data_IF_901417911084
#
_entry.id   IF_901417911084
#
_cell.length_a   1.000
_cell.length_b   1.000
_cell.length_c   1.000
_cell.angle_alpha   90.00
_cell.angle_beta   90.00
_cell.angle_gamma   90.00
#
_symmetry.space_group_name_H-M   'P 1'
#
loop_
_entity.id
_entity.type
_entity.pdbx_description
1 polymer ?
#
# COMPACT_ATOMS: atom_id res chain seq x y z
N UNK A 1 11.21 -3.68 -32.62
CA UNK A 1 12.34 -2.95 -33.35
C UNK A 1 12.61 -1.60 -31.45
N UNK A 2 11.75 -1.44 -31.33
CA UNK A 2 11.57 -0.89 -30.20
C UNK A 2 12.10 -1.04 -28.81
N UNK A 3 12.24 -2.38 -28.96
CA UNK A 3 12.19 -3.46 -27.51
C UNK A 3 13.43 -3.85 -27.67
N UNK A 4 14.71 -3.48 -28.63
CA UNK A 4 16.05 -3.84 -28.62
C UNK A 4 16.29 -2.53 -28.09
N UNK A 5 16.09 -1.52 -28.52
CA UNK A 5 16.45 -0.35 -27.53
C UNK A 5 16.70 0.09 -26.06
N UNK A 6 15.27 -0.82 -25.73
CA UNK A 6 14.97 -0.60 -24.45
C UNK A 6 16.01 -1.40 -23.59
N UNK A 7 15.99 -2.64 -24.27
CA UNK A 7 17.25 -3.71 -23.94
C UNK A 7 18.51 -3.51 -23.52
N UNK A 8 18.86 -2.59 -24.86
CA UNK A 8 20.14 -1.91 -24.73
C UNK A 8 20.41 -1.03 -23.99
N UNK A 9 19.85 -0.23 -23.94
CA UNK A 9 19.78 0.91 -22.72
C UNK A 9 19.74 0.49 -21.00
N UNK A 10 19.03 -0.32 -21.07
CA UNK A 10 18.89 -1.32 -19.90
C UNK A 10 20.08 -2.06 -19.70
N UNK A 11 20.99 -2.73 -20.66
CA UNK A 11 22.17 -3.48 -20.45
C UNK A 11 23.32 -2.31 -19.74
N UNK A 12 23.33 -1.20 -20.95
CA UNK A 12 24.33 -0.11 -20.61
C UNK A 12 23.97 0.31 -18.85
N UNK A 13 22.80 0.74 -19.13
CA UNK A 13 22.84 1.38 -17.78
C UNK A 13 23.20 0.42 -16.24
N UNK A 14 22.66 -1.08 -16.16
CA UNK A 14 23.27 -1.79 -15.88
C UNK A 14 25.00 -2.07 -15.43
N UNK A 15 25.25 -2.15 -16.91
CA UNK A 15 26.60 -1.90 -16.87
C UNK A 15 27.84 -1.08 -16.18
N UNK A 16 27.54 0.35 -16.12
CA UNK A 16 27.69 1.54 -15.89
C UNK A 16 27.10 1.31 -14.32
N UNK A 17 26.20 0.78 -13.80
CA UNK A 17 25.60 1.05 -12.37
C UNK A 17 26.73 -0.41 -11.39
N UNK A 18 27.07 -1.43 -12.07
CA UNK A 18 27.32 -2.76 -11.45
C UNK A 18 29.22 -2.61 -11.47
N UNK A 19 29.90 -1.89 -12.49
CA UNK A 19 31.20 -1.09 -12.71
C UNK A 19 31.90 0.02 -12.42
N UNK A 20 30.36 0.95 -12.20
CA UNK A 20 31.25 1.97 -11.84
C UNK A 20 30.73 2.70 -10.54
N UNK A 21 29.00 2.53 -10.42
CA UNK A 21 28.13 3.23 -9.55
C UNK A 21 28.80 2.58 -8.28
N UNK A 22 27.88 1.49 -7.89
CA UNK A 22 27.82 0.77 -6.93
C UNK A 22 29.26 0.03 -6.24
N UNK A 23 30.64 -0.18 -7.14
CA UNK A 23 31.72 -0.36 -6.47
C UNK A 23 32.07 0.98 -5.36
N UNK A 24 31.86 1.83 -6.23
CA UNK A 24 32.22 3.31 -5.82
C UNK A 24 31.61 3.98 -4.38
N UNK A 25 30.30 4.07 -4.90
CA UNK A 25 29.70 4.41 -4.17
C UNK A 25 28.62 3.84 -2.71
N UNK A 26 28.30 2.11 -3.16
CA UNK A 26 27.50 1.35 -2.26
C UNK A 26 28.37 0.59 -1.30
N UNK A 27 29.77 0.06 -1.60
CA UNK A 27 30.97 -0.46 -0.96
C UNK A 27 30.51 -1.53 -0.60
N UNK A 28 29.94 -1.57 0.58
CA UNK A 28 29.50 -3.28 1.80
C UNK A 28 28.60 -2.19 2.11
N UNK A 29 27.69 -1.54 2.29
CA UNK A 29 26.46 -1.02 2.89
C UNK A 29 25.16 -1.38 1.97
N UNK A 30 24.68 -2.60 2.35
CA UNK A 30 23.29 -2.98 1.76
C UNK A 30 22.29 -1.80 1.94
N UNK A 31 22.16 -0.97 2.51
CA UNK A 31 21.01 0.26 2.34
C UNK A 31 21.29 1.09 1.40
N UNK A 32 22.58 1.46 1.38
CA UNK A 32 23.31 2.34 0.05
C UNK A 32 22.82 1.98 -1.40
N UNK A 33 23.34 0.44 -1.29
CA UNK A 33 23.43 -0.27 -2.59
C UNK A 33 21.93 -0.39 -2.88
N UNK A 34 20.59 -0.69 -2.41
CA UNK A 34 19.16 -0.83 -2.11
C UNK A 34 18.69 0.65 -2.46
N UNK A 35 18.95 1.82 -2.17
CA UNK A 35 18.78 3.05 -2.72
C UNK A 35 19.41 3.68 -4.28
N UNK A 36 20.45 3.13 -4.00
CA UNK A 36 21.27 3.27 -4.85
C UNK A 36 20.48 2.70 -6.73
N UNK A 37 20.22 1.62 -6.20
CA UNK A 37 19.22 0.54 -7.40
C UNK A 37 18.16 1.14 -7.81
N UNK A 38 17.32 1.59 -6.94
CA UNK A 38 16.27 2.49 -7.28
C UNK A 38 16.46 3.52 -7.52
N UNK A 39 17.58 4.28 -6.88
CA UNK A 39 17.50 6.23 -7.92
C UNK A 39 18.37 5.37 -9.72
N UNK A 40 19.03 4.62 -9.76
CA UNK A 40 19.30 4.19 -11.25
C UNK A 40 18.81 3.57 -11.84
N UNK A 41 17.49 2.61 -11.70
CA UNK A 41 16.13 2.40 -12.08
C UNK A 41 15.51 3.56 -12.22
N UNK A 42 15.06 4.30 -11.69
CA UNK A 42 14.39 5.43 -11.82
C UNK A 42 14.86 6.69 -13.08
N UNK A 43 16.13 6.82 -12.74
CA UNK A 43 16.64 7.56 -13.60
C UNK A 43 16.90 6.95 -15.13
N UNK A 44 16.82 5.26 -15.04
CA UNK A 44 16.55 4.60 -16.54
C UNK A 44 15.99 4.65 -17.24
N UNK A 45 14.67 4.63 -16.00
CA UNK A 45 12.90 5.04 -16.50
C UNK A 45 12.75 6.38 -17.09
N UNK A 46 13.19 7.66 -16.75
CA UNK A 46 13.26 9.02 -16.80
C UNK A 46 13.84 9.30 -17.93
N UNK A 47 15.39 8.80 -18.13
CA UNK A 47 15.47 8.55 -19.48
C UNK A 47 14.84 8.00 -21.23
N UNK A 48 14.20 6.81 -20.44
CA UNK A 48 13.67 6.67 -21.13
C UNK A 48 12.39 6.97 -21.76
N UNK A 49 11.34 8.02 -20.67
CA UNK A 49 10.24 8.54 -20.84
C UNK A 49 9.81 9.24 -22.08
N UNK A 50 10.85 10.58 -22.61
CA UNK A 50 10.60 11.19 -23.37
C UNK A 50 10.31 10.64 -24.63
N UNK A 51 11.16 9.31 -25.01
CA UNK A 51 11.46 8.95 -26.35
C UNK A 51 9.88 7.43 -26.90
N UNK A 52 9.72 7.05 -25.23
CA UNK A 52 8.54 6.49 -25.45
C UNK A 52 6.83 6.84 -24.86
N UNK A 53 7.16 8.15 -24.53
CA UNK A 53 5.99 9.42 -23.88
C UNK A 53 4.82 9.28 -24.95
N UNK A 54 3.38 8.66 -24.93
CA UNK A 54 2.44 8.61 -25.91
C UNK A 54 2.68 7.77 -27.20
N UNK A 55 3.60 6.77 -27.00
CA UNK A 55 3.57 5.70 -28.15
C UNK A 55 2.25 4.66 -27.81
N UNK A 56 1.76 4.29 -28.74
CA UNK A 56 0.70 3.18 -28.98
C UNK A 56 1.17 1.83 -29.16
N UNK A 57 2.74 1.24 -28.79
CA UNK A 57 3.28 0.31 -29.03
C UNK A 57 2.84 -0.16 -27.87
N UNK A 58 2.57 -1.39 -28.67
CA UNK A 58 2.32 -2.85 -27.27
C UNK A 58 3.87 -3.94 -27.30
N UNK A 59 4.39 -3.55 -26.05
CA UNK A 59 5.63 -3.99 -26.43
C UNK A 59 5.07 -5.62 -25.48
N UNK A 60 5.82 -6.53 -26.19
CA UNK A 60 5.37 -7.88 -25.70
C UNK A 60 6.43 -8.26 -24.95
N UNK A 61 6.49 -8.83 -23.72
CA UNK A 61 7.45 -9.77 -22.71
C UNK A 61 7.28 -10.75 -22.45
N UNK A 62 7.94 -11.86 -23.26
CA UNK A 62 7.59 -13.46 -23.84
C UNK A 62 6.62 -13.82 -24.49
N UNK A 63 5.02 -13.48 -23.71
CA UNK A 63 4.01 -14.11 -23.88
C UNK A 63 2.68 -13.11 -23.60
N UNK A 64 3.02 -11.96 -23.64
CA UNK A 64 1.80 -10.85 -23.08
C UNK A 64 1.99 -8.98 -23.45
N UNK A 65 1.33 -8.45 -23.54
CA UNK A 65 1.81 -7.10 -24.09
C UNK A 65 1.79 -6.07 -22.86
N UNK A 66 2.53 -5.43 -23.14
CA UNK A 66 2.71 -4.54 -21.73
C UNK A 66 2.77 -3.22 -21.93
N UNK A 67 2.69 -2.31 -21.73
CA UNK A 67 3.41 -0.83 -21.66
C UNK A 67 4.81 -0.63 -21.41
N UNK A 68 5.02 0.14 -22.16
CA UNK A 68 7.02 0.98 -22.32
C UNK A 68 7.69 1.03 -21.08
N UNK A 69 7.21 1.14 -20.02
CA UNK A 69 7.73 1.44 -18.87
C UNK A 69 7.44 0.17 -17.83
N UNK A 70 6.10 -0.62 -17.94
CA UNK A 70 6.52 -1.91 -17.60
C UNK A 70 7.51 -3.10 -18.20
N UNK A 71 7.26 -2.88 -19.55
CA UNK A 71 8.11 -3.47 -20.25
C UNK A 71 9.65 -3.39 -19.95
N UNK A 72 9.80 -2.29 -20.24
CA UNK A 72 11.26 -1.41 -19.51
C UNK A 72 11.64 -1.70 -17.80
N UNK A 73 10.70 -2.29 -17.29
CA UNK A 73 10.80 -2.49 -15.20
C UNK A 73 11.16 -3.65 -15.76
N UNK A 74 10.22 -5.23 -16.45
CA UNK A 74 10.48 -6.21 -16.23
C UNK A 74 11.90 -6.54 -16.88
N UNK A 75 12.40 -6.01 -18.09
CA UNK A 75 13.81 -6.11 -18.98
C UNK A 75 15.09 -5.63 -17.60
N UNK A 76 14.40 -4.22 -17.20
CA UNK A 76 15.78 -3.86 -16.25
C UNK A 76 16.09 -5.51 -15.62
N UNK A 77 14.85 -5.57 -14.19
CA UNK A 77 14.58 -6.30 -13.39
C UNK A 77 15.47 -8.05 -13.91
N UNK A 78 14.83 -8.05 -14.71
CA UNK A 78 15.58 -9.64 -15.40
C UNK A 78 16.60 -9.21 -15.56
N UNK A 79 17.05 -8.54 -16.46
CA UNK A 79 18.98 -8.88 -16.73
C UNK A 79 19.79 -8.53 -15.52
N UNK A 80 19.13 -7.21 -14.22
CA UNK A 80 19.81 -7.05 -13.14
C UNK A 80 19.49 -8.46 -12.24
N UNK A 81 18.89 -8.91 -11.71
CA UNK A 81 18.44 -10.49 -11.05
C UNK A 81 20.09 -11.38 -11.04
N UNK A 82 20.71 -11.65 -12.22
CA UNK A 82 21.90 -12.39 -12.37
C UNK A 82 22.87 -11.59 -12.13
N UNK A 83 23.15 -10.24 -12.33
CA UNK A 83 24.10 -9.37 -12.09
C UNK A 83 23.80 -9.30 -10.04
N UNK A 84 22.81 -8.92 -9.59
CA UNK A 84 22.53 -9.23 -8.52
C UNK A 84 23.37 -9.98 -7.27
N UNK A 85 22.87 -11.23 -8.14
CA UNK A 85 23.43 -12.28 -7.31
C UNK A 85 24.82 -12.83 -7.68
N UNK A 86 25.53 -12.36 -8.75
CA UNK A 86 27.09 -12.35 -8.45
C UNK A 86 28.15 -11.49 -7.99
N UNK A 87 27.30 -9.87 -7.81
CA UNK A 87 28.18 -8.89 -6.95
C UNK A 87 27.44 -9.28 -5.48
N UNK A 88 26.53 -9.49 -4.80
CA UNK A 88 26.25 -10.06 -3.57
C UNK A 88 27.13 -11.03 -3.25
N UNK A 89 27.74 -12.25 -4.10
CA UNK A 89 28.40 -13.42 -3.88
C UNK A 89 29.76 -13.03 -3.90
N UNK A 90 30.24 -11.87 -4.88
CA UNK A 90 31.20 -11.38 -4.77
C UNK A 90 32.07 -10.61 -3.31
N UNK A 91 30.86 -9.87 -2.76
CA UNK A 91 31.28 -9.08 -1.55
C UNK A 91 30.96 -9.77 -0.80
N UNK A 92 30.19 -10.98 -0.49
CA UNK A 92 29.88 -11.47 0.93
C UNK A 92 28.69 -10.72 1.65
N UNK A 93 27.79 -9.89 0.92
CA UNK A 93 27.07 -9.26 1.72
C UNK A 93 25.69 -10.24 1.62
N UNK A 94 26.02 -11.49 1.44
CA UNK A 94 24.51 -12.70 1.37
C UNK A 94 23.96 -12.58 2.63
N UNK A 95 25.16 -13.02 3.84
CA UNK A 95 24.23 -12.77 4.93
C UNK A 95 23.14 -11.56 5.62
N UNK A 96 24.14 -10.25 5.42
CA UNK A 96 23.64 -9.09 5.52
C UNK A 96 21.56 -8.45 5.03
N UNK A 97 22.02 -9.00 3.24
CA UNK A 97 20.83 -9.20 2.70
C UNK A 97 19.43 -10.26 2.94
N UNK A 98 20.31 -11.81 3.67
CA UNK A 98 19.02 -12.48 3.51
C UNK A 98 18.35 -11.92 5.21
N UNK A 99 19.20 -11.32 6.28
CA UNK A 99 18.79 -10.45 7.62
C UNK A 99 18.05 -8.85 7.29
N UNK A 100 18.30 -8.59 6.48
CA UNK A 100 17.73 -7.38 5.82
C UNK A 100 15.94 -7.74 4.68
N UNK A 101 16.50 -8.82 4.62
CA UNK A 101 14.94 -9.28 3.86
C UNK A 101 14.34 -10.08 4.72
N UNK A 102 14.40 -11.13 5.91
CA UNK A 102 13.71 -11.51 7.29
C UNK A 102 13.41 -10.64 8.16
N UNK A 103 14.00 -9.58 7.95
CA UNK A 103 13.28 -8.14 8.70
C UNK A 103 12.82 -7.05 8.20
N UNK A 104 12.53 -7.42 6.94
CA UNK A 104 11.81 -6.58 6.22
C UNK A 104 10.68 -7.37 5.28
N UNK A 105 10.56 -8.37 5.23
CA UNK A 105 9.63 -8.90 4.52
C UNK A 105 8.42 -9.53 5.55
N UNK A 106 7.94 -9.23 6.20
CA UNK A 106 7.03 -9.57 7.36
C UNK A 106 6.12 -8.58 6.99
N UNK A 107 5.49 -8.41 5.44
CA UNK A 107 4.22 -7.30 5.67
C UNK A 107 2.91 -8.17 6.60
N UNK A 108 3.36 -8.69 7.75
CA UNK A 108 2.72 -8.90 8.87
C UNK A 108 2.97 -8.42 10.09
N UNK A 109 4.66 -7.50 9.96
CA UNK A 109 4.62 -7.05 11.33
C UNK A 109 4.32 -5.95 12.00
N UNK A 110 3.59 -5.73 12.95
CA UNK A 110 3.19 -5.17 13.92
C UNK A 110 4.78 -4.57 14.20
N UNK A 111 4.17 -3.18 14.35
CA UNK A 111 5.16 -2.47 15.04
C UNK A 111 6.33 -2.91 15.69
N UNK A 112 7.81 -2.80 15.20
CA UNK A 112 8.97 -3.25 16.02
C UNK A 112 8.94 -2.69 17.12
N UNK A 113 9.35 -3.24 18.15
CA UNK A 113 9.14 -2.65 20.05
C UNK A 113 9.74 -1.58 19.89
N UNK A 114 10.90 -1.44 19.58
CA UNK A 114 11.76 0.05 19.28
C UNK A 114 11.13 1.48 18.92
N UNK A 115 10.19 0.98 17.91
CA UNK A 115 9.18 1.58 17.18
C UNK A 115 8.35 2.33 18.03
N UNK A 116 7.54 1.60 18.62
CA UNK A 116 6.48 1.66 19.18
C UNK A 116 6.86 2.35 21.19
N UNK A 117 8.00 1.91 21.43
CA UNK A 117 9.26 2.56 22.39
C UNK A 117 9.56 4.19 22.21
N UNK A 118 9.57 4.53 21.55
CA UNK A 118 10.13 6.01 20.44
C UNK A 118 8.95 6.32 20.45
N UNK A 119 7.55 5.96 19.59
CA UNK A 119 6.50 6.56 19.62
C UNK A 119 5.54 6.82 21.49
N UNK A 120 5.59 6.11 21.72
CA UNK A 120 5.09 5.84 23.71
C UNK A 120 5.82 7.09 24.03
N UNK A 121 6.90 7.79 23.93
CA UNK A 121 8.11 8.79 24.28
C UNK A 121 8.03 10.15 23.34
N UNK A 122 7.43 10.00 22.40
CA UNK A 122 7.75 11.01 21.14
C UNK A 122 6.12 12.16 21.45
N UNK A 123 6.60 12.95 21.69
CA UNK A 123 5.57 14.17 21.79
C UNK A 123 5.45 15.08 20.74
N UNK A 124 6.21 14.69 19.76
CA UNK A 124 6.65 15.86 18.42
C UNK A 124 5.16 15.94 17.45
N UNK A 125 4.47 14.51 17.88
CA UNK A 125 2.84 14.27 17.49
C UNK A 125 1.74 14.62 18.69
N UNK A 126 2.05 15.43 19.62
CA UNK A 126 0.54 15.52 20.85
C UNK A 126 -0.25 16.31 19.92
N UNK A 127 -0.19 17.67 18.84
CA UNK A 127 -0.84 18.19 18.07
C UNK A 127 -2.04 17.49 17.37
N UNK A 128 -1.78 16.24 17.21
CA UNK A 128 -2.90 14.98 16.46
C UNK A 128 -3.57 14.81 17.70
N UNK A 129 -3.20 14.32 18.83
CA UNK A 129 -3.73 13.62 20.17
C UNK A 129 -4.92 14.77 20.93
N UNK A 130 -5.06 15.69 20.77
CA UNK A 130 -6.14 16.79 20.76
C UNK A 130 -7.58 16.15 20.39
N UNK A 131 -8.57 16.43 21.30
CA UNK A 131 -9.75 15.85 20.94
C UNK A 131 -10.71 16.10 19.56
N UNK A 132 -10.09 17.46 19.29
CA UNK A 132 -10.69 17.95 18.08
C UNK A 132 -10.15 17.25 17.05
N UNK A 133 -8.57 16.95 16.94
CA UNK A 133 -7.87 16.51 15.59
C UNK A 133 -8.33 15.10 15.83
N UNK A 134 -8.16 14.11 17.00
CA UNK A 134 -8.71 12.71 16.89
C UNK A 134 -10.25 12.85 16.48
N UNK A 135 -11.45 13.36 16.32
CA UNK A 135 -12.38 13.68 15.42
C UNK A 135 -12.47 13.81 14.24
N UNK A 136 -11.37 14.66 14.06
CA UNK A 136 -11.14 15.37 12.59
C UNK A 136 -10.52 14.36 11.72
N UNK A 137 -9.83 13.46 12.19
CA UNK A 137 -9.12 12.22 11.88
C UNK A 137 -10.05 10.96 11.51
N UNK A 138 -10.69 10.88 12.42
CA UNK A 138 -11.62 9.52 12.22
C UNK A 138 -13.14 10.03 10.96
N UNK A 139 -13.34 10.97 11.43
CA UNK A 139 -14.68 11.50 10.42
C UNK A 139 -14.09 11.78 8.99
N UNK A 140 -12.55 12.22 8.84
CA UNK A 140 -12.02 12.51 7.74
C UNK A 140 -11.79 11.41 7.35
N UNK A 141 -11.44 10.11 8.01
CA UNK A 141 -10.76 8.94 7.70
C UNK A 141 -12.11 7.84 6.82
N UNK A 142 -12.85 8.36 7.97
CA UNK A 142 -14.38 7.50 6.94
C UNK A 142 -14.98 8.96 5.60
N UNK A 143 -14.80 9.76 5.78
CA UNK A 143 -15.56 10.41 4.30
C UNK A 143 -14.38 10.48 3.74
N UNK A 144 -12.93 10.35 3.78
CA UNK A 144 -12.75 9.81 2.63
C UNK A 144 -12.76 8.24 2.02
N UNK A 145 -12.65 7.31 2.78
CA UNK A 145 -13.38 6.00 2.46
C UNK A 145 -14.41 5.71 1.31
N UNK A 146 -15.38 6.42 2.36
CA UNK A 146 -16.91 6.35 1.89
C UNK A 146 -17.26 7.09 0.15
N UNK A 147 -16.83 8.41 0.23
CA UNK A 147 -16.67 9.23 -0.87
C UNK A 147 -16.06 9.02 -1.74
N UNK A 148 -15.07 8.30 -1.48
CA UNK A 148 -13.82 8.00 -2.79
C UNK A 148 -14.41 7.10 -2.97
N UNK A 149 -14.90 5.93 -2.50
CA UNK A 149 -15.48 4.55 -2.95
C UNK A 149 -16.86 5.21 -3.75
N UNK A 150 -17.93 5.73 -3.38
CA UNK A 150 -18.97 6.53 -3.71
C UNK A 150 -18.60 6.67 -5.24
N UNK A 151 -17.33 7.79 -5.42
CA UNK A 151 -16.94 8.35 -6.36
C UNK A 151 -16.51 7.78 -7.54
N UNK A 152 -15.91 6.48 -7.06
CA UNK A 152 -15.10 5.46 -8.11
C UNK A 152 -16.18 4.78 -8.67
N UNK A 153 -17.32 4.30 -7.80
CA UNK A 153 -18.43 3.66 -8.29
C UNK A 153 -19.34 4.52 -9.39
N UNK A 154 -19.81 5.65 -8.87
CA UNK A 154 -20.25 6.56 -9.91
C UNK A 154 -19.57 6.71 -11.23
N UNK A 155 -18.07 7.12 -10.90
CA UNK A 155 -17.11 7.83 -12.34
C UNK A 155 -16.95 6.39 -13.17
N UNK A 156 -17.09 5.25 -12.89
CA UNK A 156 -16.63 4.58 -13.80
C UNK A 156 -15.82 4.37 -14.50
N UNK A 157 -15.45 4.10 -15.63
CA UNK A 157 -14.36 3.61 -16.97
C UNK A 157 -14.03 5.19 -17.39
N UNK A 158 -13.67 6.35 -16.85
CA UNK A 158 -13.92 7.68 -17.61
C UNK A 158 -12.09 8.20 -17.01
N UNK A 159 -11.68 9.19 -17.79
CA UNK A 159 -10.74 9.72 -17.74
C UNK A 159 -10.34 10.39 -16.22
N UNK A 160 -11.26 10.24 -15.49
CA UNK A 160 -11.35 11.07 -13.87
C UNK A 160 -11.07 9.99 -12.97
N UNK A 161 -11.02 8.90 -13.35
CA UNK A 161 -10.95 7.84 -12.77
C UNK A 161 -9.57 7.41 -12.32
N UNK A 162 -8.81 8.03 -13.20
CA UNK A 162 -6.76 8.41 -13.22
C UNK A 162 -7.01 9.09 -11.67
N UNK A 163 -7.90 9.87 -11.04
CA UNK A 163 -8.02 10.58 -8.97
C UNK A 163 -7.93 9.16 -8.03
N UNK A 164 -8.00 7.97 -8.93
CA UNK A 164 -8.23 6.68 -7.34
C UNK A 164 -7.09 6.87 -7.15
N UNK A 165 -5.65 7.32 -7.95
CA UNK A 165 -4.20 7.25 -7.37
C UNK A 165 -4.60 8.63 -6.06
N UNK A 166 -5.19 9.90 -6.03
CA UNK A 166 -5.12 10.53 -5.12
C UNK A 166 -6.11 10.10 -3.94
N UNK A 167 -7.61 9.19 -4.22
CA UNK A 167 -8.37 8.65 -3.33
C UNK A 167 -6.50 7.62 -2.25
N UNK A 168 -6.18 6.52 -3.15
CA UNK A 168 -5.36 5.84 -2.96
C UNK A 168 -4.17 6.80 -1.30
N UNK A 169 -3.73 7.59 -2.12
CA UNK A 169 -3.08 8.65 -1.49
C UNK A 169 -3.42 9.19 -0.09
N UNK A 170 -4.63 9.53 -0.44
CA UNK A 170 -5.16 10.08 0.98
C UNK A 170 -5.77 8.83 1.77
N UNK A 171 -6.08 7.88 1.40
CA UNK A 171 -5.74 6.91 2.50
C UNK A 171 -4.90 5.93 3.18
N UNK A 172 -3.89 6.00 2.23
CA UNK A 172 -2.43 6.03 3.03
C UNK A 172 -1.96 7.15 3.91
N UNK A 173 -2.32 8.59 4.00
CA UNK A 173 -2.24 10.02 4.95
C UNK A 173 -2.94 9.54 6.19
N UNK A 174 -4.51 8.84 5.78
CA UNK A 174 -4.86 9.09 6.95
C UNK A 174 -4.44 8.09 8.00
N UNK A 175 -4.02 6.63 7.01
CA UNK A 175 -3.96 5.48 7.54
C UNK A 175 -2.70 5.87 8.36
N UNK A 176 -1.46 6.60 8.15
CA UNK A 176 -0.67 6.81 8.69
C UNK A 176 -0.77 7.91 9.88
N UNK A 177 -1.45 8.69 9.76
CA UNK A 177 -1.63 9.67 10.69
C UNK A 177 -2.66 9.49 11.88
N UNK A 178 -3.61 8.63 11.50
CA UNK A 178 -4.45 7.69 12.48
C UNK A 178 -3.45 6.85 13.19
N UNK A 179 -2.55 6.05 12.85
CA UNK A 179 -0.78 5.49 13.46
C UNK A 179 -0.38 6.41 14.74
N UNK A 180 -0.04 7.48 14.05
CA UNK A 180 0.67 7.94 14.94
C UNK A 180 0.13 8.94 15.84
N UNK A 181 -1.67 9.48 15.29
CA UNK A 181 -2.23 9.78 16.79
C UNK A 181 -2.30 8.76 18.09
N UNK A 182 -2.58 7.49 17.69
CA UNK A 182 -2.30 6.27 18.68
C UNK A 182 -1.59 5.66 18.92
N UNK A 183 -0.54 5.90 18.58
CA UNK A 183 0.96 5.91 19.12
C UNK A 183 1.33 4.16 19.17
N UNK A 184 0.95 3.91 17.92
CA UNK A 184 0.60 2.77 17.18
C UNK A 184 0.28 1.73 18.36
N UNK A 185 -0.50 1.78 19.37
CA UNK A 185 -0.84 1.08 20.17
C UNK A 185 -1.42 -0.42 19.63
N UNK A 186 -2.60 -0.40 18.35
CA UNK A 186 -3.17 -0.81 18.04
C UNK A 186 -2.10 -2.36 17.54
N UNK A 187 -0.87 -1.94 17.12
CA UNK A 187 0.01 -2.64 16.09
C UNK A 187 1.43 -3.18 17.77
N UNK A 188 1.12 -2.49 18.52
CA UNK A 188 2.03 -2.74 19.37
C UNK A 188 2.37 -4.31 19.93
N UNK A 189 3.36 -5.34 20.12
CA UNK A 189 3.52 -6.36 20.94
C UNK A 189 3.45 -6.38 22.28
N UNK A 190 2.83 -7.52 22.71
CA UNK A 190 2.22 -7.51 24.41
C UNK A 190 3.78 -7.01 25.33
N UNK A 191 5.01 -7.33 24.93
CA UNK A 191 6.01 -6.61 25.27
C UNK A 191 6.45 -5.67 25.93
N UNK A 192 5.79 -4.49 24.99
CA UNK A 192 6.34 -3.14 25.36
C UNK A 192 4.90 -2.52 26.33
N UNK A 193 3.71 -3.19 26.40
CA UNK A 193 2.35 -2.64 26.65
C UNK A 193 2.46 -2.81 28.24
N UNK A 194 1.81 -2.21 28.93
CA UNK A 194 1.26 -2.44 30.42
C UNK A 194 -0.20 -3.18 30.44
N UNK A 195 -0.55 -4.47 31.08
CA UNK A 195 -1.71 -4.94 31.68
C UNK A 195 -2.62 -4.23 30.77
N UNK A 196 -2.84 -2.84 31.14
CA UNK A 196 -4.02 -1.70 31.13
C UNK A 196 -4.36 -1.49 29.37
N UNK A 197 -3.18 -1.76 28.97
CA UNK A 197 -3.16 -1.24 27.60
C UNK A 197 -3.26 -2.43 26.94
N UNK A 198 -2.91 -3.35 27.18
CA UNK A 198 -2.99 -4.78 26.39
C UNK A 198 -4.57 -4.74 26.83
N UNK A 199 -5.13 -4.75 27.61
CA UNK A 199 -7.16 -4.74 27.68
C UNK A 199 -7.58 -4.42 26.78
N UNK A 200 -6.67 -2.43 26.76
CA UNK A 200 -7.98 -1.52 25.70
C UNK A 200 -7.44 -1.92 24.26
N UNK A 201 -6.31 -2.61 23.93
CA UNK A 201 -6.24 -2.82 22.48
C UNK A 201 -6.76 -4.02 22.31
N UNK A 202 -7.37 -5.15 22.63
CA UNK A 202 -8.11 -6.27 22.97
C UNK A 202 -9.64 -5.63 22.84
N UNK A 203 -10.03 -4.81 23.49
CA UNK A 203 -11.11 -4.20 23.21
C UNK A 203 -11.46 -3.32 22.17
N UNK A 204 -10.15 -3.14 21.62
CA UNK A 204 -10.43 -2.11 20.65
C UNK A 204 -10.66 -2.70 19.28
N UNK A 205 -9.77 -4.06 19.23
CA UNK A 205 -9.78 -4.90 18.15
C UNK A 205 -11.23 -5.46 18.32
N UNK A 206 -11.72 -6.17 19.18
CA UNK A 206 -12.91 -6.57 19.39
C UNK A 206 -14.22 -5.61 18.41
N UNK A 207 -13.91 -4.62 18.71
CA UNK A 207 -15.14 -3.39 18.69
C UNK A 207 -14.74 -3.41 16.55
N UNK A 208 -13.38 -3.44 16.31
CA UNK A 208 -13.20 -3.32 15.05
C UNK A 208 -13.52 -3.99 14.30
N UNK A 209 -13.77 -5.71 14.83
CA UNK A 209 -13.49 -6.97 13.89
C UNK A 209 -15.50 -6.64 14.02
N UNK A 210 -16.57 -6.64 14.72
CA UNK A 210 -17.53 -6.22 14.79
C UNK A 210 -18.20 -5.28 13.69
N UNK A 211 -17.55 -4.20 13.66
CA UNK A 211 -17.53 -2.80 12.73
C UNK A 211 -17.47 -3.70 11.45
N UNK A 212 -16.28 -4.13 11.26
CA UNK A 212 -15.74 -5.15 9.78
C UNK A 212 -16.82 -6.04 9.17
N UNK A 213 -17.00 -6.61 9.96
CA UNK A 213 -18.20 -7.97 10.35
C UNK A 213 -19.62 -6.91 9.46
N UNK A 214 -19.73 -6.45 10.25
CA UNK A 214 -20.67 -5.40 9.62
C UNK A 214 -20.89 -4.59 8.08
N UNK A 215 -19.91 -4.20 7.58
CA UNK A 215 -19.60 -3.42 6.67
C UNK A 215 -19.80 -4.89 5.84
N UNK A 216 -19.00 -5.96 5.94
CA UNK A 216 -18.81 -7.05 5.25
C UNK A 216 -20.24 -7.59 4.90
N UNK A 217 -21.15 -7.85 5.88
CA UNK A 217 -22.44 -8.25 6.21
C UNK A 217 -23.17 -7.60 5.31
N UNK A 218 -23.20 -5.94 4.89
CA UNK A 218 -23.80 -5.11 4.45
C UNK A 218 -23.44 -5.26 2.91
N UNK A 219 -22.13 -5.53 2.33
CA UNK A 219 -21.96 -5.87 1.38
C UNK A 219 -21.88 -7.22 0.45
N UNK A 220 -22.09 -8.20 1.12
CA UNK A 220 -22.62 -9.75 1.18
C UNK A 220 -24.21 -9.73 0.72
N UNK A 221 -24.58 -9.34 1.93
CA UNK A 221 -25.92 -9.16 1.48
C UNK A 221 -26.89 -8.37 0.55
N UNK A 222 -25.74 -7.23 -0.15
CA UNK A 222 -26.08 -6.43 -1.25
C UNK A 222 -26.07 -7.40 -2.29
N UNK A 223 -24.92 -7.99 -2.48
CA UNK A 223 -24.69 -8.82 -3.57
C UNK A 223 -25.50 -9.99 -3.58
N UNK A 224 -25.76 -10.48 -2.41
CA UNK A 224 -27.31 -11.71 -2.44
C UNK A 224 -28.37 -11.17 -2.70
N UNK A 225 -28.76 -9.73 -2.38
CA UNK A 225 -30.31 -9.15 -3.06
C UNK A 225 -30.00 -8.71 -4.42
N UNK A 226 -29.04 -8.38 -5.15
CA UNK A 226 -28.61 -8.22 -6.54
C UNK A 226 -28.78 -9.99 -7.50
N UNK A 227 -28.78 -10.73 -6.81
CA UNK A 227 -28.64 -12.37 -7.61
C UNK A 227 -30.20 -12.50 -7.60
N UNK A 228 -30.55 -12.47 -5.87
CA UNK A 228 -32.45 -12.45 -5.66
C UNK A 228 -32.98 -11.44 -6.61
N UNK A 229 -32.67 -9.88 -6.98
CA UNK A 229 -33.70 -8.93 -7.45
C UNK A 229 -33.14 -9.34 -9.01
N UNK A 230 -32.43 -10.10 -9.63
CA UNK A 230 -32.13 -10.74 -11.24
C UNK A 230 -32.91 -11.21 -11.13
N UNK A 231 -33.10 -12.65 -10.45
CA UNK A 231 -33.88 -13.97 -10.72
C UNK A 231 -35.83 -13.44 -10.55
N UNK A 232 -35.64 -12.44 -9.97
CA UNK A 232 -37.24 -12.17 -9.23
C UNK A 232 -37.80 -10.93 -10.77
N UNK A 233 -36.62 -10.59 -11.49
CA UNK A 233 -36.91 -8.96 -11.91
C UNK A 233 -36.92 -8.98 -13.41
N UNK A 234 -35.60 -10.31 -13.90
CA UNK A 234 -35.12 -10.51 -15.49
C UNK A 234 -35.26 -11.74 -15.49
N UNK A 235 -35.43 -12.15 -16.22
CA UNK A 235 -35.42 -13.38 -16.99
C UNK A 235 -34.34 -14.27 -16.94
N UNK A 236 -33.81 -14.24 -15.59
CA UNK A 236 -32.57 -14.81 -15.40
C UNK A 236 -32.77 -16.25 -15.13
N UNK A 237 -31.53 -17.04 -15.40
CA UNK A 237 -31.11 -18.34 -15.51
C UNK A 237 -31.41 -19.14 -14.28
N UNK A 238 -30.58 -18.55 -13.31
CA UNK A 238 -30.93 -18.90 -11.58
C UNK A 238 -29.66 -19.43 -11.39
N UNK A 239 -28.70 -19.42 -12.50
CA UNK A 239 -27.36 -20.09 -12.08
C UNK A 239 -26.05 -19.24 -12.47
N UNK A 240 -26.28 -18.12 -13.24
CA UNK A 240 -25.12 -17.55 -14.11
C UNK A 240 -25.56 -15.67 -13.90
N UNK A 241 -24.88 -15.27 -12.90
CA UNK A 241 -24.80 -14.35 -12.97
C UNK A 241 -23.49 -13.42 -13.19
N UNK A 242 -23.57 -12.38 -14.27
CA UNK A 242 -22.76 -11.43 -14.64
C UNK A 242 -22.82 -10.29 -14.05
N UNK A 243 -21.65 -9.74 -13.83
CA UNK A 243 -21.14 -8.16 -13.08
C UNK A 243 -19.67 -7.64 -13.39
N UNK A 244 -20.63 -6.90 -14.69
CA UNK A 244 -19.32 -6.12 -15.42
C UNK A 244 -18.63 -4.93 -14.54
N UNK A 245 -17.53 -4.96 -13.44
CA UNK A 245 -17.28 -4.22 -12.73
C UNK A 245 -16.03 -3.54 -13.71
N UNK A 246 -16.35 -2.03 -13.75
CA UNK A 246 -15.09 -1.60 -14.29
C UNK A 246 -13.85 -1.72 -13.10
N UNK A 247 -12.33 -1.32 -13.61
CA UNK A 247 -11.13 -1.61 -12.93
C UNK A 247 -11.15 -0.40 -11.64
N UNK A 248 -11.90 0.97 -12.01
CA UNK A 248 -12.07 1.36 -10.67
C UNK A 248 -13.13 1.05 -9.75
N UNK A 249 -14.37 0.81 -10.16
CA UNK A 249 -14.74 0.08 -9.40
C UNK A 249 -14.84 -0.72 -8.22
N UNK A 250 -14.23 -2.05 -8.87
CA UNK A 250 -13.03 -3.03 -8.33
C UNK A 250 -12.09 -2.21 -7.30
N UNK A 251 -11.40 -1.18 -7.69
CA UNK A 251 -10.22 -0.69 -6.74
C UNK A 251 -11.22 0.12 -5.33
N UNK A 252 -12.57 0.37 -5.91
CA UNK A 252 -13.08 0.83 -4.99
C UNK A 252 -13.90 0.07 -3.88
N UNK A 253 -14.25 -1.39 -4.32
CA UNK A 253 -14.53 -2.42 -3.22
C UNK A 253 -13.19 -2.64 -2.47
N UNK A 254 -12.06 -2.99 -3.32
CA UNK A 254 -11.09 -3.21 -2.69
C UNK A 254 -10.50 -2.40 -1.65
N UNK A 255 -10.33 -1.40 -1.78
CA UNK A 255 -9.90 -0.31 -1.20
C UNK A 255 -11.17 0.23 0.17
N UNK A 256 -12.43 0.02 -0.08
CA UNK A 256 -13.03 -0.29 0.74
C UNK A 256 -13.04 -1.51 2.26
N UNK A 257 -13.02 -2.25 1.70
CA UNK A 257 -12.56 -3.19 2.67
C UNK A 257 -11.51 -3.24 2.87
N UNK A 258 -10.02 -3.54 2.53
CA UNK A 258 -9.14 -3.32 2.86
C UNK A 258 -8.50 -2.10 3.63
N UNK A 259 -8.87 -1.11 2.95
CA UNK A 259 -8.69 0.61 3.89
C UNK A 259 -9.33 0.60 5.46
N UNK A 260 -10.57 -0.44 5.53
CA UNK A 260 -11.03 -0.15 6.96
C UNK A 260 -10.58 -1.40 7.66
N UNK A 261 -10.07 -2.43 7.39
CA UNK A 261 -9.94 -3.64 7.74
C UNK A 261 -8.38 -3.45 8.85
N UNK A 262 -7.33 -2.27 7.83
CA UNK A 262 -6.11 -2.09 8.47
C UNK A 262 -6.84 -0.38 8.99
N UNK A 263 -7.24 0.26 9.24
CA UNK A 263 -7.45 1.43 9.96
C UNK A 263 -8.09 1.70 10.92
N UNK A 264 -8.97 0.53 10.87
CA UNK A 264 -10.46 0.41 11.81
C UNK A 264 -10.11 0.40 13.67
N UNK A 265 -8.87 -0.22 13.74
CA UNK A 265 -8.43 -0.16 14.70
C UNK A 265 -8.00 0.78 15.32
N UNK A 266 -7.58 1.61 15.05
CA UNK A 266 -6.89 2.90 15.08
C UNK A 266 -7.97 4.28 15.08
N UNK A 267 -8.72 3.84 13.80
CA UNK A 267 -9.94 4.90 14.45
C UNK A 267 -10.98 4.45 15.23
N UNK A 268 -11.10 3.36 15.80
CA UNK A 268 -12.11 2.81 16.95
C UNK A 268 -11.20 3.64 18.61
N UNK A 269 -10.07 2.98 18.33
CA UNK A 269 -9.29 3.84 19.31
C UNK A 269 -8.85 5.54 19.61
N UNK A 270 -8.88 5.99 18.99
CA UNK A 270 -8.85 7.15 18.24
C UNK A 270 -10.11 7.88 18.95
N UNK A 271 -11.33 7.45 18.31
CA UNK A 271 -12.47 7.67 18.96
C UNK A 271 -13.08 7.54 20.12
N UNK A 272 -12.53 6.74 20.74
CA UNK A 272 -12.72 6.23 22.21
C UNK A 272 -11.79 7.70 23.30
N UNK A 273 -10.71 7.70 22.69
CA UNK A 273 -9.55 8.34 23.32
C UNK A 273 -10.53 10.09 23.08
N UNK A 274 -10.87 10.75 22.03
CA UNK A 274 -11.20 11.76 21.97
C UNK A 274 -12.55 11.65 22.96
N UNK A 275 -13.43 11.19 22.99
CA UNK A 275 -14.54 10.64 23.95
C UNK A 275 -14.01 11.12 25.47
N UNK A 276 -13.29 10.18 26.13
CA UNK A 276 -12.13 10.43 27.29
C UNK A 276 -11.78 11.94 27.28
N UNK A 277 -11.18 12.06 26.38
CA UNK A 277 -10.77 13.62 26.55
C UNK A 277 -12.13 15.18 26.55
N UNK A 278 -12.70 14.24 26.05
CA UNK A 278 -14.50 15.13 26.24
C UNK A 278 -15.10 15.46 28.05
N UNK A 279 -14.35 14.37 29.04
CA UNK A 279 -15.43 13.74 29.76
C UNK A 279 -14.03 14.31 30.83
N UNK A 280 -13.18 14.69 30.35
CA UNK A 280 -12.12 15.81 31.40
C UNK A 280 -12.16 17.24 31.44
N UNK A 281 -12.63 17.90 30.23
CA UNK A 281 -13.05 18.83 29.79
C UNK A 281 -14.40 19.61 30.37
#
# INVERSE_FOLDING_TARGET
MSEIYILIASLVTLAVAYLFIYPKFARDDVKRLAWLDVAVGLIALAVLAPFYWGSPAEFTFFTFDTTWWIFAILVYTALEIPLFFLYVRARGLGPQYRDAFKGKLSFTQMASVKSVEKQLSDTKWDGLRTREALRFLVIGANTVTVAGTAFLFWVGDNDLASLSIVYIGLLFIFWFLLRQAVRLIPEAPDSVLDERMIQERNSTYFRAYQILFGISSVLAGALFGYAVATDLFDEGDGFNYQIDLTWPQINAIFWLIFGYAVMLPSMVMAWRESKRLALKS
#
